data_IF_114051314188
#
_entry.id   IF_114051314188
#
_cell.length_a   1.000
_cell.length_b   1.000
_cell.length_c   1.000
_cell.angle_alpha   90.00
_cell.angle_beta   90.00
_cell.angle_gamma   90.00
#
_symmetry.space_group_name_H-M   'P 1'
#
loop_
_entity.id
_entity.type
_entity.pdbx_description
1 polymer ?
#
# COMPACT_ATOMS: atom_id res chain seq x y z
N UNK A 1 -1.77 23.58 26.53
CA UNK A 1 -2.53 22.72 25.73
C UNK A 1 -3.06 23.30 24.75
N UNK A 2 -2.78 23.73 23.11
CA UNK A 2 -3.63 24.22 22.62
C UNK A 2 -5.14 23.41 22.27
N UNK A 3 -6.31 24.08 22.24
CA UNK A 3 -7.96 23.34 21.56
C UNK A 3 -7.60 22.72 20.64
N UNK A 4 -7.00 23.42 19.31
CA UNK A 4 -6.53 23.47 17.89
C UNK A 4 -6.16 22.29 17.94
N UNK A 5 -4.74 21.45 18.60
CA UNK A 5 -3.83 20.06 18.66
C UNK A 5 -5.08 19.33 19.03
N UNK A 6 -5.94 19.12 19.81
CA UNK A 6 -6.67 18.21 20.36
C UNK A 6 -7.98 17.93 18.75
N UNK A 7 -8.22 18.89 18.08
CA UNK A 7 -9.13 18.97 16.85
C UNK A 7 -7.99 18.18 16.10
N UNK A 8 -6.44 18.56 15.64
CA UNK A 8 -6.03 17.99 14.78
C UNK A 8 -6.10 16.96 14.63
N UNK A 9 -5.77 15.90 15.84
CA UNK A 9 -5.54 14.55 17.04
C UNK A 9 -7.01 13.98 16.51
N UNK A 10 -8.51 14.62 16.74
CA UNK A 10 -9.60 13.77 16.57
C UNK A 10 -9.65 13.64 15.04
N UNK A 11 -9.29 14.49 14.05
CA UNK A 11 -9.51 14.73 12.74
C UNK A 11 -8.21 13.52 12.06
N UNK A 12 -6.93 13.32 13.04
CA UNK A 12 -5.99 12.72 12.26
C UNK A 12 -6.68 11.08 12.36
N UNK A 13 -6.64 11.20 13.51
CA UNK A 13 -7.16 9.88 14.08
C UNK A 13 -8.91 9.30 13.31
N UNK A 14 -9.68 9.84 12.64
CA UNK A 14 -10.90 9.47 11.60
C UNK A 14 -10.52 9.43 10.75
N UNK A 15 -9.35 10.11 10.09
CA UNK A 15 -9.21 9.76 8.62
C UNK A 15 -8.35 8.68 8.58
N UNK A 16 -7.52 8.32 9.73
CA UNK A 16 -6.72 7.01 9.86
C UNK A 16 -7.56 6.09 9.78
N UNK A 17 -8.39 6.05 10.65
CA UNK A 17 -9.77 5.16 11.33
C UNK A 17 -9.91 4.09 9.46
N UNK A 18 -10.64 5.14 8.63
CA UNK A 18 -11.74 5.30 7.63
C UNK A 18 -10.41 4.67 6.47
N UNK A 19 -9.27 5.51 6.42
CA UNK A 19 -8.35 4.62 5.44
C UNK A 19 -7.83 3.14 5.45
N UNK A 20 -7.57 2.73 6.77
CA UNK A 20 -7.43 1.75 7.67
C UNK A 20 -8.66 0.21 7.01
N UNK A 21 -9.77 0.78 6.77
CA UNK A 21 -10.34 -0.36 6.07
C UNK A 21 -10.50 -0.56 4.38
N UNK A 22 -10.10 0.72 4.05
CA UNK A 22 -9.82 0.71 2.62
C UNK A 22 -8.52 0.13 2.15
N UNK A 23 -7.43 0.06 3.04
CA UNK A 23 -6.09 -0.61 2.85
C UNK A 23 -6.61 -2.24 3.06
N UNK A 24 -6.76 -2.77 4.07
CA UNK A 24 -7.36 -3.80 4.87
C UNK A 24 -8.10 -4.86 3.42
N UNK A 25 -8.92 -3.96 2.81
CA UNK A 25 -10.07 -4.45 1.66
C UNK A 25 -8.95 -4.88 0.55
N UNK A 26 -8.22 -3.39 0.61
CA UNK A 26 -7.16 -4.21 -0.75
C UNK A 26 -6.06 -4.82 -0.63
N UNK A 27 -5.90 -5.03 0.62
CA UNK A 27 -5.11 -6.31 0.66
C UNK A 27 -5.42 -7.81 0.32
N UNK A 28 -6.90 -7.65 0.83
CA UNK A 28 -7.90 -8.83 0.83
C UNK A 28 -7.64 -9.47 -0.55
N UNK A 29 -8.05 -7.97 -1.08
CA UNK A 29 -8.44 -8.08 -2.75
C UNK A 29 -6.92 -8.43 -3.90
N UNK A 30 -5.93 -7.85 -3.46
CA UNK A 30 -4.20 -8.58 -3.44
C UNK A 30 -3.94 -9.80 -3.41
N UNK A 31 -4.79 -10.26 -2.24
CA UNK A 31 -4.11 -11.73 -1.97
C UNK A 31 -4.80 -13.12 -2.57
N UNK A 32 -6.40 -12.31 -2.56
CA UNK A 32 -7.45 -13.39 -3.68
C UNK A 32 -6.88 -13.25 -5.31
N UNK A 33 -6.34 -12.17 -5.59
CA UNK A 33 -6.12 -11.85 -6.84
C UNK A 33 -4.55 -12.59 -7.33
N UNK A 34 -3.88 -12.61 -5.80
CA UNK A 34 -2.41 -13.95 -6.32
C UNK A 34 -2.89 -15.50 -6.08
N UNK A 35 -3.58 -15.70 -5.23
CA UNK A 35 -4.15 -16.79 -5.01
C UNK A 35 -4.78 -17.32 -6.61
N UNK A 36 -5.49 -16.70 -7.47
CA UNK A 36 -6.00 -17.03 -8.55
C UNK A 36 -4.90 -16.91 -10.00
N UNK A 37 -3.54 -16.37 -9.39
CA UNK A 37 -2.55 -16.39 -10.10
C UNK A 37 -1.71 -17.30 -10.22
N UNK A 38 -1.76 -18.18 -9.18
CA UNK A 38 -1.02 -19.49 -8.10
C UNK A 38 0.45 -18.81 -8.70
N UNK A 39 1.17 -20.09 -9.04
CA UNK A 39 2.68 -19.85 -8.94
C UNK A 39 2.90 -19.06 -10.64
N UNK A 40 2.07 -18.52 -11.36
CA UNK A 40 2.39 -18.04 -12.37
C UNK A 40 3.32 -16.33 -12.02
N UNK A 41 4.55 -16.38 -12.81
CA UNK A 41 5.43 -14.80 -12.62
C UNK A 41 4.60 -14.06 -13.05
N UNK A 42 3.84 -12.75 -12.23
CA UNK A 42 3.35 -11.60 -12.87
C UNK A 42 4.70 -10.92 -13.39
N UNK A 43 4.62 -10.84 -15.06
CA UNK A 43 5.69 -9.88 -15.69
C UNK A 43 4.65 -8.76 -16.18
N UNK A 44 4.72 -7.12 -14.89
CA UNK A 44 4.49 -6.21 -15.43
C UNK A 44 5.17 -5.66 -16.74
N UNK A 45 4.43 -5.03 -17.17
CA UNK A 45 5.17 -4.20 -18.19
C UNK A 45 6.01 -2.97 -17.30
N UNK A 46 6.66 -2.33 -18.15
CA UNK A 46 7.50 -1.05 -17.79
C UNK A 46 6.31 0.50 -17.26
N UNK A 47 5.68 0.36 -17.92
CA UNK A 47 4.28 1.27 -17.55
C UNK A 47 3.89 0.81 -15.92
N UNK A 48 3.37 -0.26 -15.54
CA UNK A 48 2.72 -0.82 -14.39
C UNK A 48 4.51 -0.26 -13.30
N UNK A 49 5.63 -1.04 -13.85
CA UNK A 49 6.58 -1.06 -13.05
C UNK A 49 6.88 0.54 -12.65
N UNK A 50 7.07 1.47 -13.56
CA UNK A 50 6.79 2.95 -13.50
C UNK A 50 5.96 3.25 -12.38
N UNK A 51 4.69 3.11 -12.70
CA UNK A 51 3.82 3.48 -11.55
C UNK A 51 3.93 3.11 -10.65
N UNK A 52 4.13 1.69 -9.81
CA UNK A 52 4.82 0.86 -8.79
C UNK A 52 6.08 1.71 -8.28
N UNK A 53 6.64 2.21 -9.16
CA UNK A 53 7.86 2.55 -8.53
C UNK A 53 7.49 3.85 -7.89
N UNK A 54 6.53 4.85 -8.69
CA UNK A 54 6.77 6.17 -8.00
C UNK A 54 6.03 6.08 -6.82
N UNK A 55 5.26 5.19 -6.91
CA UNK A 55 3.66 5.05 -5.54
C UNK A 55 4.62 4.51 -4.52
N UNK A 56 5.55 3.52 -4.31
CA UNK A 56 6.21 2.58 -3.86
C UNK A 56 7.32 3.60 -2.83
N UNK A 57 8.19 4.44 -4.00
CA UNK A 57 8.84 5.36 -3.42
C UNK A 57 8.53 6.31 -2.01
N UNK A 58 7.22 6.76 -2.17
CA UNK A 58 6.46 7.34 -1.62
C UNK A 58 6.39 6.89 -0.47
N UNK A 59 5.77 5.09 -0.23
CA UNK A 59 5.95 4.60 0.99
C UNK A 59 6.66 4.05 1.99
N UNK A 60 8.25 3.92 0.93
CA UNK A 60 9.11 3.32 1.22
C UNK A 60 9.35 2.23 1.50
N UNK A 61 11.05 1.20 2.08
CA UNK A 61 11.14 -0.16 1.85
C UNK A 61 10.45 -0.79 2.57
N UNK A 62 10.08 -0.01 4.11
CA UNK A 62 9.73 -1.07 5.56
C UNK A 62 8.14 -0.65 5.56
N UNK A 63 7.38 0.21 4.99
CA UNK A 63 6.18 -0.16 4.50
C UNK A 63 5.84 -1.07 3.37
N UNK A 64 6.29 -1.11 2.10
CA UNK A 64 5.93 -1.93 1.37
C UNK A 64 6.21 -3.30 1.37
N UNK A 65 7.02 -3.73 2.26
CA UNK A 65 7.30 -5.27 2.92
C UNK A 65 6.22 -5.91 3.82
N UNK A 66 5.40 -4.51 4.49
CA UNK A 66 4.68 -4.81 5.33
C UNK A 66 3.21 -4.79 4.31
N UNK A 67 2.63 -3.90 3.83
CA UNK A 67 2.03 -4.03 2.86
C UNK A 67 1.91 -5.14 1.61
N UNK A 68 1.35 -6.10 1.95
CA UNK A 68 1.60 -7.36 0.62
C UNK A 68 1.25 -6.85 -0.96
N UNK A 69 2.18 -6.35 -1.34
CA UNK A 69 2.35 -5.73 -2.46
C UNK A 69 2.26 -7.18 -3.27
N UNK A 70 1.89 -7.28 -4.39
CA UNK A 70 1.55 -8.01 -5.56
C UNK A 70 2.82 -7.88 -6.48
N UNK A 71 3.50 -7.43 -6.55
CA UNK A 71 5.15 -7.36 -6.66
C UNK A 71 5.97 -7.37 -5.55
N UNK A 72 6.92 -8.24 -5.86
CA UNK A 72 8.26 -7.84 -4.66
C UNK A 72 8.64 -6.42 -4.51
N UNK A 73 8.89 -5.73 -3.65
CA UNK A 73 9.29 -4.42 -3.21
C UNK A 73 10.98 -4.54 -4.17
N UNK A 74 12.12 -5.53 -3.66
CA UNK A 74 13.04 -5.48 -4.41
C UNK A 74 12.89 -5.00 -6.19
N UNK A 75 11.85 -5.93 -6.85
CA UNK A 75 11.25 -5.84 -8.24
C UNK A 75 11.20 -4.71 -8.29
N UNK A 76 10.40 -3.52 -7.27
CA UNK A 76 10.22 -1.93 -7.49
C UNK A 76 10.56 -1.13 -7.51
N UNK A 77 12.15 -1.21 -6.51
CA UNK A 77 12.59 0.09 -5.81
C UNK A 77 14.40 -0.33 -6.33
N UNK A 78 14.00 -0.70 -7.58
CA UNK A 78 15.45 -1.05 -8.11
C UNK A 78 15.84 0.34 -8.79
#
# INVERSE_FOLDING_TARGET
MYPVYILWIAISGWVYREQSKLIEYLQAENRALREQLGNRRLRFTDAQRRRLAVKGKALGRKLLREYACIVSPDTILR
#
